data_IF_970062182669
#
_entry.id   IF_970062182669
#
_cell.length_a   1.000
_cell.length_b   1.000
_cell.length_c   1.000
_cell.angle_alpha   90.00
_cell.angle_beta   90.00
_cell.angle_gamma   90.00
#
_symmetry.space_group_name_H-M   'P 1'
#
loop_
_entity.id
_entity.type
_entity.pdbx_description
1 polymer ?
#
# COMPACT_ATOMS: atom_id res chain seq x y z
N UNK A 1 -31.34 -62.02 -28.40
CA UNK A 1 -30.80 -61.52 -27.59
C UNK A 1 -29.48 -61.98 -27.09
N UNK A 2 -28.76 -60.45 -26.47
CA UNK A 2 -28.93 -59.63 -25.66
C UNK A 2 -28.16 -58.42 -25.86
N UNK A 3 -28.50 -57.15 -25.58
CA UNK A 3 -27.45 -56.28 -25.54
C UNK A 3 -26.88 -56.42 -24.28
N UNK A 4 -25.60 -55.87 -24.47
CA UNK A 4 -24.48 -55.55 -22.92
C UNK A 4 -24.66 -54.43 -22.81
N UNK A 5 -25.24 -53.59 -22.06
CA UNK A 5 -25.54 -52.73 -21.44
C UNK A 5 -23.76 -51.85 -21.11
N UNK A 6 -23.40 -50.95 -21.63
CA UNK A 6 -22.21 -50.04 -21.20
C UNK A 6 -22.96 -49.65 -19.86
N UNK A 7 -22.32 -49.87 -18.89
CA UNK A 7 -22.22 -48.53 -17.76
C UNK A 7 -21.57 -47.26 -17.91
N UNK A 8 -21.95 -46.48 -17.81
CA UNK A 8 -21.48 -44.93 -17.87
C UNK A 8 -20.91 -44.91 -16.72
N UNK A 9 -19.54 -44.72 -17.12
CA UNK A 9 -18.29 -43.91 -15.96
C UNK A 9 -18.45 -42.27 -15.91
N UNK A 10 -19.78 -42.26 -16.67
CA UNK A 10 -20.09 -40.35 -16.18
C UNK A 10 -20.12 -39.60 -15.06
N UNK A 11 -20.47 -40.48 -13.61
CA UNK A 11 -20.97 -39.38 -12.39
C UNK A 11 -19.09 -38.37 -12.00
N UNK A 12 -18.01 -39.26 -11.83
CA UNK A 12 -17.14 -38.66 -11.53
C UNK A 12 -16.51 -37.64 -12.19
N UNK A 13 -16.32 -37.89 -13.68
CA UNK A 13 -15.72 -36.61 -13.82
C UNK A 13 -16.35 -35.55 -14.35
N UNK A 14 -18.12 -35.85 -14.64
CA UNK A 14 -18.93 -35.05 -14.15
C UNK A 14 -18.86 -34.06 -12.90
N UNK A 15 -18.56 -34.62 -12.00
CA UNK A 15 -18.34 -34.05 -10.37
C UNK A 15 -17.07 -33.15 -10.59
N UNK A 16 -16.15 -33.88 -10.95
CA UNK A 16 -14.60 -33.51 -10.77
C UNK A 16 -14.55 -31.77 -11.78
N UNK A 17 -15.76 -31.78 -12.69
CA UNK A 17 -15.84 -31.13 -13.79
C UNK A 17 -16.27 -29.56 -13.18
N UNK A 18 -17.31 -29.75 -12.87
CA UNK A 18 -18.11 -28.97 -11.75
C UNK A 18 -17.15 -28.27 -10.52
N UNK A 19 -16.52 -29.16 -9.54
CA UNK A 19 -15.43 -28.85 -8.72
C UNK A 19 -14.58 -27.82 -9.14
N UNK A 20 -13.97 -28.27 -10.06
CA UNK A 20 -13.01 -27.20 -10.95
C UNK A 20 -13.75 -25.91 -11.52
N UNK A 21 -14.60 -25.91 -12.04
CA UNK A 21 -15.40 -24.80 -12.03
C UNK A 21 -16.04 -24.09 -11.32
N UNK A 22 -16.26 -24.61 -10.09
CA UNK A 22 -16.41 -23.73 -8.88
C UNK A 22 -15.36 -23.27 -7.96
N UNK A 23 -14.17 -24.04 -8.28
CA UNK A 23 -12.84 -22.99 -7.44
C UNK A 23 -12.78 -22.23 -8.38
N UNK A 24 -13.07 -22.63 -9.80
CA UNK A 24 -12.66 -20.93 -10.89
C UNK A 24 -12.72 -20.06 -10.73
N UNK A 25 -14.59 -20.20 -10.31
CA UNK A 25 -15.39 -19.23 -10.33
C UNK A 25 -15.59 -18.29 -9.08
N UNK A 26 -14.77 -19.40 -8.04
CA UNK A 26 -14.51 -18.66 -6.80
C UNK A 26 -13.35 -17.91 -7.02
N UNK A 27 -11.99 -18.98 -7.39
CA UNK A 27 -10.86 -17.46 -7.76
C UNK A 27 -10.89 -16.00 -8.61
N UNK A 28 -11.70 -16.46 -9.93
CA UNK A 28 -11.99 -14.99 -10.23
C UNK A 28 -12.81 -14.06 -9.96
N UNK A 29 -13.61 -14.75 -8.64
CA UNK A 29 -14.53 -13.66 -7.72
C UNK A 29 -13.44 -12.83 -6.59
N UNK A 30 -12.91 -13.86 -5.60
CA UNK A 30 -11.94 -13.63 -4.97
C UNK A 30 -10.71 -12.55 -5.83
N UNK A 31 -10.26 -12.72 -6.95
CA UNK A 31 -9.61 -12.11 -7.67
C UNK A 31 -10.22 -10.42 -8.57
N UNK A 32 -11.31 -10.26 -8.66
CA UNK A 32 -12.06 -9.07 -8.76
C UNK A 32 -11.90 -8.53 -7.44
N UNK A 33 -12.07 -8.85 -6.28
CA UNK A 33 -13.19 -8.35 -5.22
C UNK A 33 -11.66 -8.03 -4.27
N UNK A 34 -10.58 -9.01 -4.27
CA UNK A 34 -9.58 -8.74 -3.23
C UNK A 34 -8.47 -7.43 -3.63
N UNK A 35 -8.36 -6.62 -2.72
CA UNK A 35 -7.66 -5.14 -3.11
C UNK A 35 -6.15 -5.76 -4.07
N UNK A 36 -5.59 -5.55 -4.65
CA UNK A 36 -4.38 -5.72 -5.58
C UNK A 36 -3.23 -5.84 -4.63
N UNK A 37 -3.42 -4.44 -4.06
CA UNK A 37 -1.96 -4.85 -2.86
C UNK A 37 -1.64 -6.62 -1.72
N UNK A 38 -2.84 -7.53 -2.01
CA UNK A 38 -2.95 -8.73 -1.41
C UNK A 38 -2.46 -9.55 -2.51
N UNK A 39 -1.70 -9.36 -3.50
CA UNK A 39 -1.37 -10.21 -4.45
C UNK A 39 0.36 -10.27 -4.91
N UNK A 40 1.52 -11.05 -4.73
CA UNK A 40 2.38 -10.83 -4.47
C UNK A 40 3.13 -10.38 -5.46
N UNK A 41 2.48 -10.10 -6.95
CA UNK A 41 3.08 -10.20 -8.27
C UNK A 41 3.01 -8.33 -8.37
N UNK A 42 2.39 -7.57 -8.09
CA UNK A 42 2.72 -5.86 -8.36
C UNK A 42 3.28 -5.34 -7.70
N UNK A 43 4.49 -5.40 -8.73
CA UNK A 43 5.54 -4.23 -8.49
C UNK A 43 4.78 -3.27 -9.94
N UNK A 44 3.93 -2.85 -9.59
CA UNK A 44 3.75 -2.05 -11.17
C UNK A 44 4.97 -1.03 -11.17
N UNK A 45 5.10 -0.57 -12.89
CA UNK A 45 6.44 0.22 -12.70
C UNK A 45 6.06 1.68 -12.26
N UNK A 46 6.83 2.83 -11.77
CA UNK A 46 6.71 3.80 -11.72
C UNK A 46 6.05 4.70 -12.43
N UNK A 47 4.64 5.08 -11.81
CA UNK A 47 3.64 5.87 -13.26
C UNK A 47 4.34 7.57 -13.71
N UNK A 48 4.30 7.71 -15.04
CA UNK A 48 4.64 9.12 -14.89
C UNK A 48 4.03 9.58 -14.92
N UNK A 49 4.30 10.50 -13.45
CA UNK A 49 3.26 11.50 -12.63
C UNK A 49 3.62 13.08 -13.14
N UNK A 50 2.75 13.45 -13.72
CA UNK A 50 2.69 14.80 -14.07
C UNK A 50 3.40 15.98 -13.18
N UNK A 51 4.30 16.72 -12.86
CA UNK A 51 4.68 17.43 -12.02
C UNK A 51 4.74 18.73 -12.00
N UNK A 52 3.73 19.50 -13.63
CA UNK A 52 4.02 20.47 -14.10
C UNK A 52 3.08 21.34 -12.59
N UNK A 53 2.08 20.86 -12.08
CA UNK A 53 1.05 21.69 -11.35
C UNK A 53 1.71 21.22 -9.43
N UNK A 54 3.02 20.65 -9.47
CA UNK A 54 3.31 20.48 -8.01
C UNK A 54 3.84 21.53 -7.62
N UNK A 55 4.01 21.52 -6.23
CA UNK A 55 4.95 22.14 -5.63
C UNK A 55 7.00 21.49 -5.68
N UNK A 56 7.84 22.16 -5.81
CA UNK A 56 8.73 21.87 -5.48
C UNK A 56 9.56 20.85 -4.21
N UNK A 57 8.68 20.71 -3.15
CA UNK A 57 8.96 19.82 -2.42
C UNK A 57 8.00 18.21 -2.86
N UNK A 58 6.86 18.65 -3.31
CA UNK A 58 6.23 17.63 -4.06
C UNK A 58 6.66 16.95 -5.20
N UNK A 59 7.53 17.57 -5.90
CA UNK A 59 8.15 16.96 -6.81
C UNK A 59 9.43 16.49 -6.34
N UNK A 60 10.36 16.76 -5.55
CA UNK A 60 11.37 16.33 -5.11
C UNK A 60 10.85 14.68 -4.44
N UNK A 61 9.58 14.69 -3.77
CA UNK A 61 9.44 13.33 -2.72
C UNK A 61 9.55 12.85 -4.01
N UNK A 62 8.56 12.44 -5.22
CA UNK A 62 7.79 11.67 -6.44
C UNK A 62 9.45 11.23 -7.24
N UNK A 63 10.35 12.41 -7.13
CA UNK A 63 11.50 12.05 -7.79
C UNK A 63 12.33 10.85 -6.50
N UNK A 64 12.44 11.59 -5.61
CA UNK A 64 13.14 10.09 -4.97
C UNK A 64 12.31 9.17 -4.54
N UNK A 65 11.51 8.69 -4.86
CA UNK A 65 9.99 7.53 -4.20
C UNK A 65 10.45 6.80 -5.61
N UNK A 66 10.61 7.51 -6.91
CA UNK A 66 11.33 7.07 -7.86
C UNK A 66 12.44 6.62 -8.02
N UNK A 67 13.19 7.05 -7.72
CA UNK A 67 14.89 6.24 -7.60
C UNK A 67 14.99 5.18 -6.17
N UNK A 68 14.13 5.57 -5.34
CA UNK A 68 13.88 4.18 -4.35
C UNK A 68 13.48 3.38 -4.92
N UNK A 69 12.38 3.13 -5.47
CA UNK A 69 11.69 2.18 -6.28
C UNK A 69 12.76 1.46 -6.85
N UNK A 70 13.48 1.98 -8.25
CA UNK A 70 14.43 1.48 -9.20
C UNK A 70 15.57 1.02 -8.29
N UNK A 71 16.04 1.26 -7.32
CA UNK A 71 17.06 0.84 -6.32
C UNK A 71 16.88 -0.17 -5.87
N UNK A 72 15.69 -0.43 -5.41
CA UNK A 72 15.56 -1.44 -4.54
C UNK A 72 15.86 -1.44 -2.90
N UNK A 73 16.63 -0.76 -2.40
CA UNK A 73 17.47 -0.73 -1.40
C UNK A 73 17.04 -1.65 -0.21
N UNK A 74 17.66 -2.18 1.01
CA UNK A 74 17.56 -2.97 1.68
C UNK A 74 16.92 -2.35 2.66
N UNK A 75 15.68 -2.72 3.52
CA UNK A 75 15.07 -2.23 4.84
C UNK A 75 16.55 -1.47 5.69
N UNK A 76 17.17 -2.01 5.87
CA UNK A 76 18.54 -1.16 7.08
C UNK A 76 18.52 -0.14 6.28
N UNK A 77 18.79 -0.40 4.96
CA UNK A 77 19.00 1.46 4.61
C UNK A 77 18.30 2.63 5.11
N UNK A 78 17.17 2.43 4.92
CA UNK A 78 15.94 2.86 5.76
C UNK A 78 15.88 3.22 7.46
N UNK A 79 16.46 2.26 7.79
CA UNK A 79 16.48 2.06 9.52
C UNK A 79 17.44 1.80 10.40
N UNK A 80 18.49 2.62 9.88
CA UNK A 80 19.97 3.20 10.56
C UNK A 80 20.45 1.65 10.87
N UNK A 81 20.34 0.52 9.73
CA UNK A 81 20.95 -0.59 9.93
C UNK A 81 20.14 -1.43 11.01
N UNK A 82 19.35 -1.21 11.56
CA UNK A 82 18.17 -1.77 12.28
C UNK A 82 17.28 -3.04 11.53
N UNK A 83 17.08 -3.98 11.74
CA UNK A 83 16.44 -5.21 11.62
C UNK A 83 15.25 -5.19 11.63
N UNK A 84 14.04 -4.53 11.07
CA UNK A 84 12.75 -4.24 11.89
C UNK A 84 11.58 -3.97 10.99
N UNK A 85 10.11 -3.99 10.44
CA UNK A 85 9.26 -3.63 9.64
C UNK A 85 9.65 -2.03 9.03
N UNK A 86 10.18 -1.74 7.94
CA UNK A 86 10.34 -0.67 7.75
C UNK A 86 9.60 0.70 6.79
N UNK A 87 8.45 0.21 7.01
CA UNK A 87 7.78 1.24 6.09
C UNK A 87 7.64 2.39 6.66
N UNK A 88 7.53 2.81 7.83
CA UNK A 88 7.52 4.19 8.42
C UNK A 88 8.75 4.77 8.21
N UNK A 89 10.46 4.11 8.71
CA UNK A 89 11.32 4.31 8.51
C UNK A 89 11.70 4.88 6.92
N UNK A 90 10.94 4.08 5.80
CA UNK A 90 11.16 4.58 4.75
C UNK A 90 10.17 5.86 4.17
N UNK A 91 8.90 6.30 4.66
CA UNK A 91 8.38 7.37 4.97
C UNK A 91 9.14 8.84 5.70
N UNK A 92 9.77 8.74 6.98
CA UNK A 92 10.69 9.37 7.14
C UNK A 92 11.99 9.52 6.97
N UNK A 93 12.57 9.47 6.00
CA UNK A 93 13.73 8.87 5.09
C UNK A 93 13.09 9.57 3.91
N UNK A 94 12.15 9.74 3.19
CA UNK A 94 11.97 10.21 1.96
C UNK A 94 11.79 11.75 2.43
N UNK A 95 11.14 11.79 3.28
CA UNK A 95 10.36 13.16 3.82
C UNK A 95 11.38 14.02 4.27
N UNK A 96 12.85 13.67 5.60
CA UNK A 96 13.81 14.26 5.31
C UNK A 96 14.63 14.38 4.22
N UNK A 97 14.85 13.28 3.27
CA UNK A 97 15.50 13.60 1.82
C UNK A 97 14.54 15.10 0.94
N UNK A 98 13.47 14.90 1.16
CA UNK A 98 12.49 15.79 0.39
C UNK A 98 13.48 17.61 0.85
N UNK A 99 13.85 17.88 2.22
CA UNK A 99 13.92 18.62 3.19
C UNK A 99 12.83 19.17 4.22
N UNK A 100 11.47 18.58 4.50
CA UNK A 100 10.79 18.45 4.94
C UNK A 100 10.32 17.09 6.12
N UNK A 101 11.56 17.61 7.42
CA UNK A 101 11.92 15.93 8.27
C UNK A 101 10.61 16.03 8.90
N UNK A 102 10.08 14.81 9.41
CA UNK A 102 9.50 14.51 10.42
C UNK A 102 10.36 14.26 11.95
N UNK A 103 9.40 14.35 12.94
CA UNK A 103 9.83 14.56 13.91
C UNK A 103 9.58 12.99 15.16
N UNK A 104 10.23 12.29 15.49
CA UNK A 104 9.39 11.37 16.08
C UNK A 104 9.13 12.42 18.05
N UNK A 105 7.68 12.07 18.20
CA UNK A 105 7.19 12.53 19.27
C UNK A 105 7.81 12.34 20.73
N UNK A 106 8.77 10.88 20.48
CA UNK A 106 9.12 10.45 21.92
C UNK A 106 10.76 10.47 21.89
N UNK A 107 11.36 11.12 21.06
CA UNK A 107 12.76 11.09 21.45
C UNK A 107 13.20 12.19 19.95
N UNK A 108 12.02 13.32 19.44
CA UNK A 108 12.94 14.18 18.46
C UNK A 108 13.85 14.14 17.38
N UNK A 109 13.85 12.47 17.47
CA UNK A 109 14.68 11.84 15.99
C UNK A 109 13.84 12.22 14.71
N UNK A 110 14.68 12.06 13.49
CA UNK A 110 13.42 12.45 12.51
C UNK A 110 13.43 11.05 11.80
N UNK A 111 14.05 10.12 12.78
CA UNK A 111 13.42 8.35 11.91
C UNK A 111 12.24 7.98 12.86
N UNK A 112 11.19 7.94 12.23
CA UNK A 112 9.61 6.86 13.52
C UNK A 112 9.10 5.90 12.77
N UNK A 113 9.88 5.10 13.35
CA UNK A 113 10.01 3.51 13.30
C UNK A 113 8.50 3.13 13.37
N UNK A 114 7.68 3.28 13.55
CA UNK A 114 6.35 2.83 14.08
C UNK A 114 5.27 3.51 12.93
N UNK A 115 4.36 2.76 12.50
CA UNK A 115 3.18 3.56 11.77
C UNK A 115 2.22 4.26 12.67
N UNK A 116 1.89 3.73 14.29
CA UNK A 116 1.18 3.97 15.18
C UNK A 116 1.60 5.71 15.79
N UNK A 117 3.19 5.80 15.97
CA UNK A 117 3.67 6.81 16.46
C UNK A 117 3.96 7.61 15.10
N UNK A 118 4.32 7.82 14.01
CA UNK A 118 3.66 8.37 12.87
C UNK A 118 2.31 8.82 12.94
N UNK A 119 1.31 8.22 13.36
CA UNK A 119 0.09 8.66 13.38
C UNK A 119 0.31 9.77 14.59
N UNK A 120 0.47 9.64 15.67
CA UNK A 120 0.85 10.64 16.70
C UNK A 120 1.31 11.95 16.37
N UNK A 121 2.22 11.80 15.34
CA UNK A 121 2.90 12.95 14.87
C UNK A 121 2.19 13.71 14.23
N UNK A 122 1.69 13.59 13.18
CA UNK A 122 0.60 13.95 12.06
C UNK A 122 -0.44 14.34 12.87
N UNK A 123 -0.82 14.04 14.78
CA UNK A 123 -1.86 14.76 14.96
C UNK A 123 -1.58 15.80 15.91
N UNK A 124 -0.16 15.60 16.78
CA UNK A 124 0.53 16.62 17.53
C UNK A 124 0.88 17.84 16.10
N UNK A 125 1.18 17.50 15.23
CA UNK A 125 1.40 18.80 14.45
C UNK A 125 0.04 19.51 13.76
N UNK A 126 -1.34 19.17 14.25
CA UNK A 126 -2.18 19.48 13.61
C UNK A 126 -2.47 19.15 11.81
N UNK A 127 -2.07 17.60 11.52
CA UNK A 127 -2.28 17.84 10.27
C UNK A 127 -2.73 16.33 9.86
N UNK A 128 -2.98 15.79 10.87
CA UNK A 128 -4.00 14.39 10.22
C UNK A 128 -5.30 15.12 10.14
N UNK A 129 -5.58 14.04 8.48
CA UNK A 129 -6.61 14.26 8.40
C UNK A 129 -7.53 12.97 8.36
N UNK A 130 -8.29 12.28 9.44
CA UNK A 130 -8.94 11.36 9.48
C UNK A 130 -9.88 10.89 8.39
N UNK A 131 -9.83 9.61 8.11
CA UNK A 131 -10.92 9.01 7.04
C UNK A 131 -11.89 9.23 6.91
N UNK A 132 -13.05 9.66 5.92
CA UNK A 132 -14.56 9.98 6.68
C UNK A 132 -14.89 11.49 6.29
N UNK A 133 -13.19 12.12 7.26
CA UNK A 133 -13.43 13.78 7.07
C UNK A 133 -13.99 14.17 5.86
N UNK A 134 -14.10 13.52 4.74
CA UNK A 134 -13.93 14.35 3.49
C UNK A 134 -13.23 15.47 2.58
N UNK A 135 -11.70 15.16 3.53
CA UNK A 135 -10.65 14.99 2.84
C UNK A 135 -10.10 14.82 1.60
N UNK A 136 -9.80 15.68 0.54
CA UNK A 136 -9.07 14.70 -0.67
C UNK A 136 -7.47 14.69 -0.64
N UNK A 137 -6.80 13.61 -0.27
CA UNK A 137 -5.43 13.50 -0.26
C UNK A 137 -4.57 14.36 -1.65
N UNK A 138 -3.82 15.15 -1.52
CA UNK A 138 -2.30 15.71 -2.56
C UNK A 138 -1.45 14.23 -2.38
N UNK A 139 -0.80 15.19 -3.55
CA UNK A 139 0.50 14.32 -3.91
C UNK A 139 1.37 14.96 -2.41
N UNK A 140 2.26 13.58 -1.97
CA UNK A 140 3.24 13.87 -0.75
C UNK A 140 2.71 13.53 0.48
N UNK A 141 1.29 13.57 0.02
CA UNK A 141 0.53 13.13 1.87
C UNK A 141 1.02 11.80 2.29
N UNK A 142 1.05 11.39 3.39
CA UNK A 142 1.16 9.95 3.93
C UNK A 142 0.16 9.36 4.48
N UNK A 143 -0.45 8.38 3.35
CA UNK A 143 -1.64 7.31 3.96
C UNK A 143 -1.33 6.97 5.25
N UNK A 144 -2.01 6.55 6.13
CA UNK A 144 -2.00 5.42 7.51
C UNK A 144 -2.97 4.40 7.26
N UNK A 145 -2.41 2.87 7.47
CA UNK A 145 -3.15 1.80 7.45
C UNK A 145 -3.21 1.44 8.81
N UNK A 146 -4.40 0.92 9.36
CA UNK A 146 -5.15 0.08 10.40
C UNK A 146 -5.99 -1.26 9.89
N UNK A 147 -5.30 -2.35 9.79
CA UNK A 147 -6.34 -3.49 9.45
C UNK A 147 -6.81 -4.41 10.91
N UNK A 148 -7.88 -4.82 11.06
CA UNK A 148 -8.02 -5.42 12.12
C UNK A 148 -8.57 -7.18 11.89
N UNK A 149 -8.13 -7.19 10.64
CA UNK A 149 -8.97 -8.68 9.81
C UNK A 149 -6.94 -9.11 9.29
N UNK A 150 -6.71 -10.46 10.07
CA UNK A 150 -5.59 -10.95 9.39
C UNK A 150 -4.45 -10.93 10.16
N UNK A 151 -3.65 -12.64 9.59
CA UNK A 151 -2.08 -12.60 9.73
C UNK A 151 -1.23 -12.28 9.46
N UNK A 152 -0.64 -10.78 9.99
CA UNK A 152 0.45 -9.59 9.41
C UNK A 152 0.39 -8.47 10.17
N UNK A 153 1.50 -7.48 9.76
CA UNK A 153 1.40 -6.29 9.91
C UNK A 153 0.41 -5.67 9.79
N UNK A 154 -0.34 -5.32 10.93
CA UNK A 154 -1.54 -4.70 11.36
C UNK A 154 -1.58 -3.31 10.90
N UNK A 155 -0.86 -2.66 11.22
CA UNK A 155 -0.21 -1.02 10.86
C UNK A 155 0.39 -1.18 9.30
N UNK A 156 0.33 -0.01 8.54
CA UNK A 156 1.31 0.03 7.25
C UNK A 156 0.76 1.69 6.59
N UNK A 157 1.93 1.98 6.49
CA UNK A 157 1.75 3.36 5.89
C UNK A 157 3.22 3.55 4.15
N UNK A 158 2.11 4.66 2.91
CA UNK A 158 2.44 4.90 1.81
C UNK A 158 2.26 6.22 1.74
N UNK A 159 3.35 6.79 0.98
CA UNK A 159 3.06 8.36 0.19
C UNK A 159 2.45 8.07 -1.06
N UNK A 160 0.96 9.43 -1.09
CA UNK A 160 0.31 9.43 -2.23
C UNK A 160 1.49 10.09 -3.43
N UNK A 161 1.58 9.60 -4.71
CA UNK A 161 2.11 10.16 -5.64
C UNK A 161 1.26 10.89 -7.08
N UNK A 162 0.07 10.37 -6.80
CA UNK A 162 -1.13 10.68 -8.05
C UNK A 162 -2.67 10.48 -7.03
N UNK A 163 -3.49 11.29 -7.74
CA UNK A 163 -4.48 11.32 -7.07
C UNK A 163 -5.87 11.67 -8.20
N UNK A 164 -6.47 10.60 -8.73
CA UNK A 164 -7.45 10.65 -9.40
C UNK A 164 -9.18 10.00 -9.20
N UNK A 165 -10.05 11.29 -9.63
CA UNK A 165 -11.57 10.50 -8.62
C UNK A 165 -11.43 10.28 -7.50
N UNK A 166 -11.49 8.91 -6.85
CA UNK A 166 -12.02 8.81 -5.32
C UNK A 166 -11.06 7.75 -5.44
N UNK A 167 -9.28 7.59 -6.08
CA UNK A 167 -8.65 6.98 -6.34
C UNK A 167 -6.84 7.64 -6.53
N UNK A 168 -5.93 6.83 -5.52
CA UNK A 168 -5.20 7.07 -5.21
C UNK A 168 -3.92 6.35 -5.52
N UNK A 169 -2.96 7.04 -6.48
CA UNK A 169 -1.32 6.01 -6.69
C UNK A 169 -0.58 6.49 -5.59
N UNK A 170 0.08 5.10 -4.84
CA UNK A 170 0.77 5.34 -3.27
C UNK A 170 1.98 4.43 -3.97
N UNK A 171 3.58 4.77 -3.37
CA UNK A 171 4.45 4.68 -2.87
C UNK A 171 4.75 4.03 -1.61
N UNK A 172 4.87 2.93 -1.16
CA UNK A 172 5.04 1.96 0.35
C UNK A 172 6.63 1.21 -0.16
N UNK A 173 6.79 1.50 1.06
CA UNK A 173 8.18 0.43 1.70
C UNK A 173 7.53 -0.78 2.34
N UNK A 174 8.59 -2.05 2.31
CA UNK A 174 8.47 -3.13 3.29
C UNK A 174 7.48 -3.87 3.38
N UNK A 175 6.94 -3.79 1.55
CA UNK A 175 5.66 -4.73 1.27
C UNK A 175 6.33 -5.70 0.21
N UNK A 176 6.55 -6.97 0.93
CA UNK A 176 7.34 -8.41 1.07
C UNK A 176 8.85 -7.79 0.61
N UNK A 177 9.32 -6.87 1.25
CA UNK A 177 11.18 -6.61 1.47
C UNK A 177 11.00 -5.58 0.06
N UNK A 178 10.19 -4.92 -0.01
CA UNK A 178 10.50 -4.15 -1.57
C UNK A 178 9.52 -2.83 -1.57
N UNK A 179 10.03 -1.48 -2.16
CA UNK A 179 9.58 -0.78 -2.23
C UNK A 179 8.20 -0.89 -3.75
N UNK A 180 7.27 -0.58 -3.26
CA UNK A 180 5.98 -0.92 -4.45
C UNK A 180 5.06 -0.22 -4.71
N UNK A 181 4.71 0.45 -6.08
CA UNK A 181 3.18 0.98 -6.29
C UNK A 181 2.12 0.36 -5.98
N UNK A 182 0.94 1.48 -5.68
CA UNK A 182 -0.85 0.68 -5.23
C UNK A 182 -1.25 1.88 -6.10
N UNK A 183 -2.18 1.10 -6.34
CA UNK A 183 -3.96 1.79 -6.46
C UNK A 183 -4.77 1.71 -5.14
N UNK A 184 -5.02 2.62 -4.83
CA UNK A 184 -5.85 2.88 -3.53
C UNK A 184 -6.98 3.54 -3.74
N UNK A 185 -7.82 2.77 -2.89
CA UNK A 185 -9.21 3.14 -2.97
C UNK A 185 -9.38 3.83 -1.66
N UNK A 186 -9.40 4.58 -1.22
CA UNK A 186 -9.59 5.59 0.02
C UNK A 186 -10.84 5.71 0.41
N UNK A 187 -11.80 5.00 -0.32
CA UNK A 187 -13.35 5.89 0.06
C UNK A 187 -13.98 4.26 0.70
N UNK A 188 -13.44 3.37 -0.42
CA UNK A 188 -14.12 2.27 -0.21
C UNK A 188 -12.80 1.25 0.97
N UNK A 189 -11.33 1.50 0.95
CA UNK A 189 -10.48 0.78 2.02
C UNK A 189 -10.53 0.54 3.38
N UNK A 190 -12.06 0.26 4.11
CA UNK A 190 -11.60 0.09 5.62
C UNK A 190 -10.32 -0.11 6.61
N UNK A 191 -9.16 -0.15 5.82
CA UNK A 191 -8.10 -0.14 6.25
C UNK A 191 -7.79 1.61 6.48
N UNK A 192 -8.11 2.23 5.66
CA UNK A 192 -8.06 3.63 5.78
C UNK A 192 -8.08 4.36 7.16
N UNK A 193 -6.99 4.82 7.81
CA UNK A 193 -7.24 5.55 8.95
C UNK A 193 -7.36 6.93 8.31
N UNK A 194 -6.56 7.42 8.01
CA UNK A 194 -6.49 8.78 7.48
C UNK A 194 -4.89 9.20 6.82
N UNK A 195 -4.78 10.35 6.25
CA UNK A 195 -3.53 10.90 5.65
C UNK A 195 -3.04 11.95 6.59
N UNK A 196 -1.67 12.08 6.41
CA UNK A 196 -1.16 13.11 7.16
C UNK A 196 -0.38 13.69 5.72
N UNK A 197 -1.01 15.48 6.18
CA UNK A 197 -0.47 16.86 5.27
C UNK A 197 0.85 16.84 5.44
N UNK A 198 1.38 16.91 3.98
CA UNK A 198 2.93 17.82 4.15
C UNK A 198 2.46 19.19 4.66
N UNK A 199 3.43 19.71 5.30
CA UNK A 199 3.60 21.03 5.82
C UNK A 199 3.24 22.45 4.63
N UNK A 200 2.34 23.25 4.94
CA UNK A 200 1.82 24.32 4.53
C UNK A 200 3.05 24.90 3.88
#
# INVERSE_FOLDING_TARGET
>A
MNPERTVGRRPLAAITAVVVVAVALVAATVWWSAPNRLFPWDSASFPDVDTSALSPTQVQIVELLEDQHDAQRPGTFYSEDVREPWCADFVSWIMREAGVPLANPHSGHWRIPGVYTLGEYYEQTGRFEPSGSGYRPAVGDVVLYHSSLGFGQREHTNIVIAVEGSTATTVGGNEFGKIRVHTLDWEGDGAVVGFGRLPA
#
